data_IF_632581799701
#
_entry.id   IF_632581799701
#
_cell.length_a   1.000
_cell.length_b   1.000
_cell.length_c   1.000
_cell.angle_alpha   90.00
_cell.angle_beta   90.00
_cell.angle_gamma   90.00
#
_symmetry.space_group_name_H-M   'P 1'
#
loop_
_entity.id
_entity.type
_entity.pdbx_description
1 polymer ?
#
# COMPACT_ATOMS: atom_id res chain seq x y z
N UNK A 1 22.73 58.60 48.48
CA UNK A 1 22.04 57.78 48.89
C UNK A 1 20.54 57.22 48.77
N UNK A 2 19.45 57.93 48.29
CA UNK A 2 18.56 57.51 47.75
C UNK A 2 18.28 56.55 46.14
N UNK A 3 19.22 56.80 45.41
CA UNK A 3 18.90 56.35 44.38
C UNK A 3 19.70 54.51 44.69
N UNK A 4 20.21 53.87 45.43
CA UNK A 4 21.04 52.87 46.47
C UNK A 4 19.68 51.71 46.91
N UNK A 5 18.93 52.63 47.62
CA UNK A 5 17.47 52.10 48.12
C UNK A 5 16.86 51.47 47.20
N UNK A 6 16.60 52.47 45.93
CA UNK A 6 15.03 52.28 45.17
C UNK A 6 16.16 50.75 44.20
N UNK A 7 17.18 50.69 43.73
CA UNK A 7 18.15 49.99 43.32
C UNK A 7 17.58 48.31 43.73
N UNK A 8 18.05 48.56 44.93
CA UNK A 8 18.06 47.30 45.97
C UNK A 8 16.56 46.90 46.19
N UNK A 9 15.32 47.57 46.31
CA UNK A 9 13.99 47.31 46.72
C UNK A 9 13.50 46.44 45.08
N UNK A 10 14.00 47.54 43.84
CA UNK A 10 13.66 47.12 42.58
C UNK A 10 14.26 45.18 41.94
N UNK A 11 15.89 45.55 42.99
CA UNK A 11 15.92 43.79 42.55
C UNK A 11 15.62 42.74 43.03
N UNK A 12 14.85 42.71 44.69
CA UNK A 12 14.63 42.17 45.37
C UNK A 12 12.59 42.07 44.37
N UNK A 13 11.99 42.70 43.82
CA UNK A 13 10.83 42.60 42.94
C UNK A 13 11.07 41.19 41.74
N UNK A 14 12.37 42.34 41.11
CA UNK A 14 12.83 41.54 40.13
C UNK A 14 13.66 39.75 39.88
N UNK A 15 14.12 39.75 41.14
CA UNK A 15 14.61 38.05 41.87
C UNK A 15 13.32 37.12 42.18
N UNK A 16 12.19 37.95 42.87
CA UNK A 16 11.02 37.47 43.21
C UNK A 16 10.20 37.14 42.41
N UNK A 17 9.77 37.79 41.08
CA UNK A 17 9.18 37.95 40.14
C UNK A 17 9.86 36.66 38.89
N UNK A 18 11.12 36.70 38.93
CA UNK A 18 11.71 36.04 38.02
C UNK A 18 11.79 34.02 38.57
N UNK A 19 12.16 34.28 39.93
CA UNK A 19 11.36 32.81 40.45
C UNK A 19 10.51 32.19 40.68
N UNK A 20 9.42 33.29 40.94
CA UNK A 20 8.22 32.82 40.25
C UNK A 20 7.77 32.23 39.37
N UNK A 21 8.25 32.87 38.50
CA UNK A 21 8.23 32.49 36.66
C UNK A 21 8.94 31.46 36.58
N UNK A 22 9.79 30.95 37.31
CA UNK A 22 10.50 29.75 37.29
C UNK A 22 9.78 28.78 37.49
N UNK A 23 9.07 28.42 38.72
CA UNK A 23 8.87 27.62 39.26
C UNK A 23 7.48 27.19 38.77
N UNK A 24 6.43 28.39 38.00
CA UNK A 24 5.58 28.34 37.14
C UNK A 24 6.21 27.42 35.50
N UNK A 25 7.18 27.76 35.27
CA UNK A 25 7.42 27.30 34.18
C UNK A 25 8.34 25.87 34.26
N UNK A 26 8.41 25.37 35.71
CA UNK A 26 9.09 24.08 35.83
C UNK A 26 8.20 22.91 36.21
N UNK A 27 7.03 23.64 36.42
CA UNK A 27 5.62 22.69 37.05
C UNK A 27 5.06 22.60 35.98
N UNK A 28 5.10 23.28 34.91
CA UNK A 28 3.96 23.16 33.49
C UNK A 28 5.13 22.50 32.82
N UNK A 29 6.52 22.69 32.54
CA UNK A 29 7.36 21.21 31.82
C UNK A 29 7.10 19.83 32.71
N UNK A 30 7.02 20.06 34.02
CA UNK A 30 6.57 18.37 34.69
C UNK A 30 5.69 17.62 33.86
N UNK A 31 4.45 18.39 33.48
CA UNK A 31 3.29 17.55 33.23
C UNK A 31 3.22 17.84 31.66
N UNK A 32 4.32 17.85 30.92
CA UNK A 32 4.28 17.85 29.31
C UNK A 32 4.56 16.45 29.43
N UNK A 33 3.56 15.37 28.93
CA UNK A 33 3.92 14.09 28.12
C UNK A 33 4.76 13.78 27.53
N UNK A 34 5.98 13.15 27.25
CA UNK A 34 6.79 12.97 26.01
C UNK A 34 5.63 12.28 24.88
N UNK A 35 5.63 13.02 23.81
CA UNK A 35 4.46 12.91 22.58
C UNK A 35 5.53 12.30 21.64
N UNK A 36 5.44 10.89 21.15
CA UNK A 36 5.98 10.53 20.00
C UNK A 36 5.36 10.17 19.09
N UNK A 37 5.97 11.17 17.80
CA UNK A 37 5.00 11.10 16.36
C UNK A 37 5.76 10.14 15.48
N UNK A 38 5.23 9.26 15.28
CA UNK A 38 5.41 8.41 14.21
C UNK A 38 5.08 8.68 12.86
N UNK A 39 5.86 8.27 12.01
CA UNK A 39 5.52 8.55 10.43
C UNK A 39 5.74 7.17 9.75
N UNK A 40 4.89 7.29 8.82
CA UNK A 40 4.89 6.08 7.57
C UNK A 40 4.66 6.68 6.25
N UNK A 41 5.44 6.26 5.04
CA UNK A 41 4.85 6.11 3.77
C UNK A 41 4.26 5.23 3.07
N UNK A 42 3.09 5.32 2.52
CA UNK A 42 2.59 3.96 2.42
C UNK A 42 1.87 3.94 0.52
N UNK A 43 2.53 2.98 -0.30
CA UNK A 43 2.57 2.86 -1.69
C UNK A 43 1.37 1.96 -1.46
N UNK A 44 0.10 2.69 -2.46
CA UNK A 44 -1.31 2.05 -2.71
C UNK A 44 -0.82 1.11 -3.58
N UNK A 45 -1.64 -0.58 -3.91
CA UNK A 45 -1.35 -1.59 -4.47
C UNK A 45 -2.12 -1.09 -5.70
N UNK A 46 -1.33 -1.59 -7.10
CA UNK A 46 -1.99 -1.50 -8.04
C UNK A 46 -2.46 -2.83 -8.82
N UNK A 47 -3.07 -2.92 -9.92
CA UNK A 47 -3.96 -4.04 -10.25
C UNK A 47 -3.43 -3.80 -11.78
N UNK A 48 -2.85 -4.65 -12.59
CA UNK A 48 -2.98 -3.94 -14.31
C UNK A 48 -3.97 -4.66 -14.68
N UNK A 49 -4.30 -4.21 -16.32
CA UNK A 49 -5.41 -4.90 -16.43
C UNK A 49 -4.88 -5.39 -18.20
N UNK A 50 -4.87 -6.46 -18.31
CA UNK A 50 -4.61 -6.80 -19.16
C UNK A 50 -5.47 -6.19 -20.45
N UNK A 51 -6.38 -6.29 -20.56
CA UNK A 51 -7.42 -5.34 -22.09
C UNK A 51 -6.53 -3.47 -22.38
N UNK A 52 -5.65 -3.37 -21.73
CA UNK A 52 -4.81 -2.30 -22.75
C UNK A 52 -4.60 -0.68 -22.43
N UNK A 53 -5.08 -0.78 -20.79
CA UNK A 53 -4.49 0.20 -20.51
C UNK A 53 -3.23 0.34 -20.02
N UNK A 54 -2.19 1.57 -20.71
CA UNK A 54 -0.95 0.97 -20.82
C UNK A 54 -0.42 1.47 -19.05
N UNK A 55 -1.09 1.68 -18.34
CA UNK A 55 -1.00 2.01 -16.69
C UNK A 55 -1.76 1.01 -16.09
N UNK A 56 -0.83 0.82 -15.01
CA UNK A 56 -1.93 -0.38 -14.17
C UNK A 56 -3.26 0.49 -13.37
N UNK A 57 -4.42 0.25 -12.66
CA UNK A 57 -5.15 0.94 -12.23
C UNK A 57 -4.87 0.52 -10.59
N UNK A 58 -4.92 1.74 -9.95
CA UNK A 58 -4.72 1.69 -8.60
C UNK A 58 -5.89 1.20 -7.64
N UNK A 59 -5.56 0.43 -7.35
CA UNK A 59 -6.70 0.07 -6.10
C UNK A 59 -8.25 0.51 -5.72
N UNK A 60 -7.47 1.86 -5.10
CA UNK A 60 -7.71 3.27 -4.67
C UNK A 60 -7.37 4.35 -5.21
N UNK A 61 -7.90 5.60 -5.30
CA UNK A 61 -7.47 6.42 -5.32
C UNK A 61 -6.62 6.90 -4.16
N UNK A 62 -5.70 7.84 -4.64
CA UNK A 62 -4.92 8.65 -3.76
C UNK A 62 -5.84 9.92 -2.09
N UNK A 63 -6.57 10.11 -3.30
CA UNK A 63 -7.39 11.17 -2.27
C UNK A 63 -8.76 10.21 -1.66
N UNK A 64 -9.33 9.59 -1.90
CA UNK A 64 -10.42 8.73 -1.28
C UNK A 64 -9.79 7.73 -0.40
N UNK A 65 -8.43 7.39 -0.61
CA UNK A 65 -7.97 6.84 0.68
C UNK A 65 -7.41 7.09 1.51
N UNK A 66 -7.40 8.94 1.43
CA UNK A 66 -6.35 9.64 2.50
C UNK A 66 -7.91 10.19 3.09
N UNK A 67 -8.92 10.48 2.72
CA UNK A 67 -10.28 10.75 3.23
C UNK A 67 -10.79 9.68 4.19
N UNK A 68 -11.13 8.42 3.19
CA UNK A 68 -11.26 7.22 4.47
C UNK A 68 -10.41 7.12 5.16
N UNK A 69 -8.58 7.06 4.97
CA UNK A 69 -7.75 7.11 6.88
C UNK A 69 -8.34 7.92 8.05
N UNK A 70 -8.90 9.55 7.20
CA UNK A 70 -8.99 10.71 8.22
C UNK A 70 -10.01 10.91 8.99
N UNK A 71 -11.43 9.91 8.47
CA UNK A 71 -12.37 9.39 8.96
C UNK A 71 -12.47 8.88 10.66
N UNK A 72 -13.68 9.46 11.27
CA UNK A 72 -13.88 8.80 12.86
C UNK A 72 -13.74 7.33 12.57
N UNK A 73 -14.67 6.47 11.81
CA UNK A 73 -15.16 5.42 11.88
C UNK A 73 -13.30 4.47 11.60
N UNK A 74 -12.75 5.06 10.75
CA UNK A 74 -11.32 4.19 10.39
C UNK A 74 -10.23 4.91 11.86
N UNK A 75 -10.04 5.99 11.81
CA UNK A 75 -9.90 6.20 13.25
C UNK A 75 -10.29 4.95 14.72
N UNK A 76 -11.47 4.85 14.84
CA UNK A 76 -12.22 4.13 16.13
C UNK A 76 -11.93 2.75 15.62
N UNK A 77 -11.84 2.12 14.25
CA UNK A 77 -11.50 1.00 14.18
C UNK A 77 -9.62 0.51 14.73
N UNK A 78 -8.61 1.45 14.15
CA UNK A 78 -7.83 1.40 14.54
C UNK A 78 -7.52 1.31 16.70
N UNK A 79 -8.23 2.23 16.85
CA UNK A 79 -7.94 2.52 18.54
C UNK A 79 -8.77 0.76 18.83
N UNK A 80 -9.92 0.26 18.77
CA UNK A 80 -10.22 -1.44 18.74
C UNK A 80 -9.45 -1.98 18.50
N UNK A 81 -8.53 -2.18 17.34
CA UNK A 81 -7.81 -3.50 16.89
C UNK A 81 -5.97 -3.25 17.99
N UNK A 82 -5.87 -1.97 18.33
CA UNK A 82 -4.62 -1.64 19.55
C UNK A 82 -5.41 -2.54 20.28
N UNK A 83 -6.64 -2.80 20.92
CA UNK A 83 -7.57 -2.91 21.98
C UNK A 83 -7.57 -1.75 23.00
N UNK A 84 -7.81 -0.85 22.39
CA UNK A 84 -7.59 0.76 23.40
C UNK A 84 -9.25 1.24 23.08
N UNK A 85 -9.86 1.34 24.27
CA UNK A 85 -11.08 1.92 24.61
C UNK A 85 -11.56 3.26 23.69
N UNK A 86 -12.61 3.54 22.96
CA UNK A 86 -13.57 4.43 22.39
C UNK A 86 -12.67 5.53 23.14
N UNK A 87 -12.55 6.53 22.18
CA UNK A 87 -11.67 8.14 22.78
C UNK A 87 -12.81 8.92 23.25
N UNK A 88 -13.82 8.33 23.71
CA UNK A 88 -14.80 9.44 24.79
C UNK A 88 -14.24 8.48 25.89
N UNK A 89 -13.68 7.53 26.18
CA UNK A 89 -13.19 7.21 27.42
C UNK A 89 -11.89 8.29 28.48
N UNK A 90 -11.92 8.12 29.88
CA UNK A 90 -10.94 8.80 30.39
C UNK A 90 -9.64 8.45 30.07
N UNK A 91 -9.53 7.71 28.68
CA UNK A 91 -8.13 6.86 28.51
C UNK A 91 -7.41 8.28 27.66
N UNK A 92 -5.84 8.85 28.00
CA UNK A 92 -5.19 9.85 27.62
C UNK A 92 -5.02 9.22 25.81
N UNK A 93 -4.30 7.91 26.04
CA UNK A 93 -3.81 7.25 25.04
C UNK A 93 -4.82 7.07 23.75
N UNK A 94 -5.95 6.65 23.67
CA UNK A 94 -6.76 6.59 23.14
C UNK A 94 -7.56 7.85 22.25
N UNK A 95 -7.76 8.84 23.44
CA UNK A 95 -7.74 10.22 22.71
C UNK A 95 -6.49 10.77 21.66
N UNK A 96 -5.08 10.93 22.03
CA UNK A 96 -4.22 11.09 21.96
C UNK A 96 -3.96 10.27 20.10
N UNK A 97 -4.09 8.92 20.07
CA UNK A 97 -3.92 8.68 18.95
C UNK A 97 -5.21 8.64 18.12
N UNK A 98 -6.32 8.80 18.57
CA UNK A 98 -7.50 9.22 17.79
C UNK A 98 -7.33 10.88 17.24
N UNK A 99 -6.68 11.48 18.04
CA UNK A 99 -6.89 12.53 17.54
C UNK A 99 -5.13 13.08 16.85
N UNK A 100 -4.20 12.31 16.64
CA UNK A 100 -2.94 12.62 15.81
C UNK A 100 -3.01 11.90 14.77
N UNK A 101 -4.18 10.56 15.02
CA UNK A 101 -4.16 9.94 13.36
C UNK A 101 -4.57 10.58 12.19
N UNK A 102 -3.63 10.52 11.32
CA UNK A 102 -3.94 11.66 9.95
C UNK A 102 -3.00 10.86 8.96
N UNK A 103 -3.71 10.73 7.49
CA UNK A 103 -3.36 10.52 6.26
C UNK A 103 -2.99 11.85 5.56
N UNK A 104 -2.04 12.29 4.83
CA UNK A 104 -1.94 13.46 3.73
C UNK A 104 -1.45 12.76 2.68
N UNK A 105 -1.97 13.18 1.54
CA UNK A 105 -0.95 12.92 0.28
C UNK A 105 0.68 13.00 -0.23
N UNK A 106 1.59 12.33 -0.22
CA UNK A 106 2.40 12.07 -0.47
C UNK A 106 2.98 12.62 -1.80
N UNK A 107 4.54 12.26 -2.11
CA UNK A 107 5.22 13.07 -3.41
C UNK A 107 4.63 11.75 -4.26
N UNK A 108 2.97 11.58 -5.31
CA UNK A 108 3.35 11.03 -5.93
C UNK A 108 1.87 10.13 -5.95
N UNK A 109 1.07 9.50 -7.09
CA UNK A 109 -0.25 9.98 -7.14
C UNK A 109 -0.70 8.67 -6.71
N UNK A 110 0.40 7.71 -6.13
CA UNK A 110 0.31 6.43 -5.72
C UNK A 110 0.96 6.21 -4.40
N UNK A 111 1.40 7.42 -3.49
CA UNK A 111 1.84 7.47 -2.08
C UNK A 111 0.97 8.02 -1.05
N UNK A 112 0.80 7.70 0.10
CA UNK A 112 -0.16 8.75 1.00
C UNK A 112 1.06 8.60 2.58
N UNK A 113 1.12 9.56 2.97
CA UNK A 113 1.87 9.11 4.22
C UNK A 113 0.63 9.25 5.56
N UNK A 114 1.29 8.96 6.84
CA UNK A 114 0.53 8.36 7.59
C UNK A 114 1.24 8.73 9.15
N UNK A 115 0.32 9.64 10.23
CA UNK A 115 1.05 9.89 10.90
C UNK A 115 0.33 9.60 11.87
N UNK A 116 1.08 8.90 13.42
CA UNK A 116 0.10 9.40 14.55
C UNK A 116 1.30 9.20 15.86
N UNK A 117 0.71 9.89 16.83
CA UNK A 117 1.29 9.94 17.86
C UNK A 117 0.90 8.94 19.16
N UNK A 118 1.87 8.59 19.62
CA UNK A 118 1.50 7.99 21.30
C UNK A 118 2.51 8.58 22.18
N UNK A 119 2.01 7.76 23.34
CA UNK A 119 2.84 8.57 24.58
C UNK A 119 4.09 7.89 24.55
N UNK A 120 3.95 6.61 24.13
CA UNK A 120 5.34 5.90 24.29
C UNK A 120 5.92 5.53 22.46
N UNK A 121 7.38 5.24 22.26
CA UNK A 121 7.49 4.99 20.49
C UNK A 121 6.74 3.81 20.32
N UNK A 122 6.77 2.57 21.35
CA UNK A 122 6.29 1.27 21.26
C UNK A 122 4.44 1.39 20.43
N UNK A 123 4.15 2.68 21.56
CA UNK A 123 3.01 2.70 20.97
C UNK A 123 2.55 3.62 19.77
N UNK A 124 2.84 4.40 19.35
CA UNK A 124 2.95 4.90 17.86
C UNK A 124 3.12 4.17 16.76
N UNK A 125 4.47 3.31 17.15
CA UNK A 125 5.15 2.31 16.48
C UNK A 125 3.11 1.67 15.74
N UNK A 126 3.27 1.11 16.81
CA UNK A 126 1.96 -0.32 16.63
C UNK A 126 0.87 0.60 16.42
N UNK A 127 0.73 1.25 16.56
CA UNK A 127 -0.61 2.32 16.04
C UNK A 127 -0.93 2.55 14.61
N UNK A 128 0.47 2.86 14.00
CA UNK A 128 1.14 2.94 12.65
C UNK A 128 0.42 1.92 11.62
N UNK A 129 1.45 0.60 12.68
CA UNK A 129 1.24 -1.05 12.02
C UNK A 129 -0.10 -1.23 12.11
N UNK A 130 -0.83 -0.95 13.03
CA UNK A 130 -2.01 -1.59 12.87
C UNK A 130 -3.25 -0.80 11.84
N UNK A 131 -2.51 0.70 11.56
CA UNK A 131 -3.54 1.59 10.92
C UNK A 131 -3.01 0.98 9.22
N UNK A 132 -1.34 0.23 9.26
CA UNK A 132 -1.34 -0.11 7.49
C UNK A 132 -1.57 -1.60 7.62
N UNK A 133 -1.76 -2.36 8.71
CA UNK A 133 -2.87 -3.77 8.57
C UNK A 133 -3.93 -3.37 7.94
N UNK A 134 -4.74 -2.65 8.61
CA UNK A 134 -5.65 -2.45 8.46
C UNK A 134 -6.46 -2.04 7.22
N UNK A 135 -5.27 -1.10 6.26
CA UNK A 135 -5.22 -0.91 4.78
C UNK A 135 -4.97 -1.90 4.33
N UNK A 136 -4.18 -2.55 4.14
CA UNK A 136 -3.39 -3.81 3.54
C UNK A 136 -4.62 -5.11 3.15
N UNK A 137 -5.15 -5.50 4.27
CA UNK A 137 -6.45 -6.26 4.89
C UNK A 137 -7.61 -5.64 3.75
N UNK A 138 -8.01 -4.34 3.68
CA UNK A 138 -8.82 -4.34 2.65
C UNK A 138 -8.21 -4.21 1.25
N UNK A 139 -7.35 -3.42 1.21
CA UNK A 139 -6.77 -4.15 -0.38
C UNK A 139 -6.64 -5.00 -0.96
N UNK A 140 -5.83 -6.29 0.17
CA UNK A 140 -6.12 -7.96 0.03
C UNK A 140 -7.08 -8.49 -1.13
N UNK A 141 -8.42 -7.59 -0.29
CA UNK A 141 -9.82 -8.38 -0.57
C UNK A 141 -10.22 -7.56 -2.62
N UNK A 142 -9.30 -7.00 -2.96
CA UNK A 142 -9.41 -6.59 -4.31
C UNK A 142 -8.19 -6.86 -5.09
N UNK A 143 -6.55 -6.99 -4.54
CA UNK A 143 -5.72 -7.45 -5.07
C UNK A 143 -5.33 -8.83 -5.12
N UNK A 144 -5.22 -9.69 -3.87
CA UNK A 144 -5.45 -11.44 -3.85
C UNK A 144 -6.30 -12.05 -5.49
N UNK A 145 -7.36 -11.68 -5.33
CA UNK A 145 -8.58 -12.28 -6.13
C UNK A 145 -8.13 -11.84 -7.65
N UNK A 146 -7.94 -10.50 -7.78
CA UNK A 146 -7.60 -10.31 -9.20
C UNK A 146 -6.30 -10.82 -9.49
N UNK A 147 -4.93 -10.88 -8.73
CA UNK A 147 -4.28 -11.62 -9.24
C UNK A 147 -4.25 -13.06 -9.64
N UNK A 148 -4.77 -14.08 -8.60
CA UNK A 148 -5.30 -14.89 -8.52
C UNK A 148 -6.02 -15.59 -9.71
N UNK A 149 -6.57 -14.82 -10.06
CA UNK A 149 -7.67 -14.93 -11.77
C UNK A 149 -6.41 -14.54 -12.51
N UNK A 150 -5.72 -14.05 -12.80
CA UNK A 150 -4.79 -13.30 -14.12
C UNK A 150 -3.69 -14.61 -13.88
N UNK A 151 -3.65 -15.32 -12.59
CA UNK A 151 -2.40 -16.56 -12.69
C UNK A 151 -3.29 -17.51 -12.91
N UNK A 152 -4.30 -17.94 -13.30
CA UNK A 152 -4.95 -19.09 -13.36
C UNK A 152 -5.18 -19.27 -14.71
N UNK A 153 -5.37 -17.51 -15.28
CA UNK A 153 -5.83 -17.28 -17.17
C UNK A 153 -4.27 -17.95 -16.87
N UNK A 154 -3.35 -17.10 -17.11
CA UNK A 154 -2.22 -17.54 -17.50
C UNK A 154 -1.61 -19.08 -17.66
N UNK A 155 -2.10 -19.78 -16.73
CA UNK A 155 -2.25 -21.50 -16.10
C UNK A 155 -2.93 -22.13 -17.37
N UNK A 156 -3.98 -21.29 -17.81
CA UNK A 156 -4.78 -22.35 -18.84
C UNK A 156 -4.57 -21.80 -20.26
N UNK A 157 -3.71 -20.34 -20.55
CA UNK A 157 -2.97 -20.39 -21.95
C UNK A 157 -2.18 -21.22 -22.28
N UNK A 158 -1.32 -21.51 -21.05
CA UNK A 158 -0.05 -22.20 -21.10
C UNK A 158 0.14 -23.79 -21.57
N UNK A 159 -1.57 -24.60 -20.76
CA UNK A 159 -1.85 -25.37 -21.41
C UNK A 159 -2.78 -25.70 -22.44
N UNK A 160 -3.12 -24.52 -23.02
CA UNK A 160 -3.89 -24.28 -24.17
C UNK A 160 -2.74 -24.47 -25.26
N UNK A 161 -2.06 -23.69 -24.94
CA UNK A 161 -0.48 -24.02 -25.63
C UNK A 161 0.25 -24.96 -25.70
N UNK A 162 0.68 -25.71 -25.28
CA UNK A 162 1.16 -26.69 -25.29
C UNK A 162 -0.06 -27.93 -25.61
N UNK A 163 -1.15 -27.93 -25.36
CA UNK A 163 -2.12 -28.63 -26.51
C UNK A 163 -1.69 -28.68 -28.04
N UNK A 164 -2.30 -27.06 -28.24
CA UNK A 164 -1.77 -26.58 -29.69
C UNK A 164 -0.35 -27.11 -30.41
N UNK A 165 0.41 -26.98 -29.23
CA UNK A 165 1.98 -27.28 -29.74
C UNK A 165 2.22 -28.97 -30.50
N UNK A 166 1.30 -29.64 -29.23
CA UNK A 166 1.25 -31.15 -29.54
C UNK A 166 0.27 -31.61 -30.94
N UNK A 167 -0.46 -30.97 -30.93
CA UNK A 167 -1.69 -31.22 -32.00
C UNK A 167 -0.65 -30.61 -33.72
N UNK A 168 0.27 -29.64 -33.17
CA UNK A 168 0.95 -28.81 -34.81
C UNK A 168 2.27 -30.09 -34.80
N UNK A 169 2.44 -31.05 -33.76
CA UNK A 169 3.88 -32.20 -34.14
C UNK A 169 2.86 -32.73 -34.68
N UNK A 170 1.43 -33.25 -34.73
CA UNK A 170 1.04 -34.39 -34.56
C UNK A 170 0.51 -34.81 -36.11
N UNK A 171 0.21 -33.12 -36.83
CA UNK A 171 -0.67 -32.54 -38.23
C UNK A 171 0.42 -32.68 -38.71
N UNK A 172 1.70 -32.37 -38.20
CA UNK A 172 2.85 -31.68 -39.02
C UNK A 172 3.59 -33.02 -39.20
N UNK A 173 3.84 -34.31 -38.51
CA UNK A 173 4.18 -35.37 -38.75
C UNK A 173 3.21 -36.53 -39.93
N UNK A 174 1.83 -36.47 -39.57
CA UNK A 174 1.15 -36.87 -40.40
C UNK A 174 1.12 -36.40 -41.79
N UNK A 175 1.81 -35.41 -42.03
CA UNK A 175 1.67 -34.18 -43.24
C UNK A 175 3.10 -35.02 -44.12
N UNK A 176 4.05 -35.26 -43.35
CA UNK A 176 5.60 -36.13 -43.96
C UNK A 176 5.29 -37.87 -43.91
N UNK A 177 4.30 -38.17 -43.56
CA UNK A 177 3.94 -39.49 -43.54
C UNK A 177 3.00 -39.94 -44.89
N UNK A 178 2.54 -38.92 -45.61
CA UNK A 178 1.65 -39.06 -46.29
C UNK A 178 2.40 -39.08 -47.97
N UNK A 179 2.40 -39.57 -48.79
CA UNK A 179 3.24 -40.09 -50.25
C UNK A 179 2.84 -38.99 -50.46
N UNK A 180 4.14 -38.26 -51.33
CA UNK A 180 4.36 -37.22 -52.35
C UNK A 180 3.48 -36.44 -53.01
N UNK A 181 2.58 -37.61 -53.89
CA UNK A 181 1.51 -36.55 -54.58
C UNK A 181 0.35 -36.11 -54.21
N UNK A 182 0.33 -34.87 -54.60
CA UNK A 182 -0.69 -34.02 -54.15
C UNK A 182 -1.76 -34.57 -53.91
N UNK A 183 -3.01 -34.86 -53.46
CA UNK A 183 -4.01 -35.25 -52.44
C UNK A 183 -4.62 -33.85 -52.43
N UNK A 184 -5.99 -33.98 -52.82
CA UNK A 184 -6.56 -33.15 -51.63
C UNK A 184 -6.98 -33.25 -50.24
N UNK A 185 -6.27 -34.26 -49.78
CA UNK A 185 -5.96 -34.44 -47.99
C UNK A 185 -5.05 -34.17 -47.67
N UNK A 186 -3.92 -33.88 -48.58
CA UNK A 186 -2.42 -33.23 -48.61
C UNK A 186 -2.91 -31.49 -48.06
N UNK A 187 -3.58 -30.66 -49.02
CA UNK A 187 -3.99 -29.63 -49.28
C UNK A 187 -4.83 -28.86 -48.06
N UNK A 188 -5.93 -30.46 -47.43
CA UNK A 188 -6.81 -29.75 -46.10
C UNK A 188 -5.63 -30.07 -45.28
N UNK A 189 -5.01 -31.12 -44.91
CA UNK A 189 -3.79 -30.93 -43.97
C UNK A 189 -2.78 -29.86 -43.80
N UNK A 190 -2.26 -29.68 -44.75
CA UNK A 190 -1.88 -28.46 -44.92
C UNK A 190 -2.42 -26.87 -44.36
N UNK A 191 -3.40 -26.70 -44.61
CA UNK A 191 -4.60 -25.84 -43.81
C UNK A 191 -4.86 -25.65 -42.47
N UNK A 192 -4.74 -27.14 -42.12
CA UNK A 192 -5.18 -27.00 -40.61
C UNK A 192 -3.40 -26.83 -40.01
N UNK A 193 -2.49 -27.03 -40.72
CA UNK A 193 -1.05 -26.61 -39.66
C UNK A 193 -0.88 -25.41 -39.61
N UNK A 194 -1.35 -24.65 -40.92
CA UNK A 194 -1.32 -23.24 -40.78
C UNK A 194 -2.05 -22.83 -39.90
N UNK A 195 -3.23 -22.97 -39.81
CA UNK A 195 -4.17 -22.62 -38.76
C UNK A 195 -4.00 -23.17 -37.44
N UNK A 196 -3.51 -24.48 -37.04
CA UNK A 196 -2.47 -25.07 -35.71
C UNK A 196 -1.66 -23.40 -35.41
N UNK A 197 -0.20 -23.24 -36.26
CA UNK A 197 0.20 -22.56 -36.42
C UNK A 197 0.28 -20.99 -35.88
N UNK A 198 -0.62 -20.45 -36.41
CA UNK A 198 -1.48 -19.15 -36.03
C UNK A 198 -2.00 -18.94 -34.64
N UNK A 199 -2.91 -20.08 -34.22
CA UNK A 199 -3.68 -19.95 -32.64
C UNK A 199 -2.48 -20.42 -31.63
N UNK A 200 -1.05 -21.10 -32.15
CA UNK A 200 0.10 -21.09 -31.30
C UNK A 200 0.86 -19.25 -30.85
N UNK A 201 0.88 -18.65 -32.17
CA UNK A 201 0.94 -17.25 -32.33
C UNK A 201 0.67 -16.65 -31.46
N UNK A 202 -0.74 -16.59 -31.16
CA UNK A 202 -2.13 -15.97 -30.69
C UNK A 202 -2.19 -16.10 -29.12
N UNK A 203 -1.74 -17.53 -28.61
CA UNK A 203 -1.92 -18.48 -27.35
C UNK A 203 -0.90 -17.45 -27.19
N UNK A 204 0.76 -17.38 -27.73
CA UNK A 204 2.08 -16.62 -27.07
C UNK A 204 1.77 -15.26 -27.07
N UNK A 205 1.30 -14.65 -28.15
CA UNK A 205 0.94 -12.94 -27.53
C UNK A 205 0.07 -12.83 -26.12
N UNK A 206 -1.00 -14.08 -26.03
CA UNK A 206 -2.06 -13.92 -25.45
C UNK A 206 -1.23 -13.89 -24.07
N UNK A 207 -0.70 -14.84 -23.79
CA UNK A 207 -0.03 -15.30 -22.54
C UNK A 207 1.10 -14.06 -22.09
N UNK A 208 2.28 -13.98 -23.21
CA UNK A 208 3.09 -12.90 -22.87
C UNK A 208 2.50 -11.35 -22.56
N UNK A 209 1.33 -10.96 -23.03
CA UNK A 209 0.72 -9.50 -22.54
C UNK A 209 0.63 -9.66 -21.23
N UNK A 210 -0.56 -11.41 -20.38
CA UNK A 210 -0.49 -11.26 -19.33
C UNK A 210 0.25 -11.43 -18.34
N UNK A 211 1.38 -12.32 -18.75
CA UNK A 211 2.36 -12.23 -17.75
C UNK A 211 3.34 -10.95 -17.52
N UNK A 212 3.01 -9.95 -18.52
CA UNK A 212 3.87 -8.98 -18.44
C UNK A 212 2.68 -8.06 -17.88
N UNK A 213 1.52 -7.86 -17.65
CA UNK A 213 0.83 -7.09 -16.57
C UNK A 213 0.93 -8.29 -15.16
N UNK A 214 1.46 -9.54 -15.31
CA UNK A 214 1.85 -9.94 -13.74
C UNK A 214 2.56 -9.07 -13.36
N UNK A 215 3.70 -8.89 -13.90
CA UNK A 215 4.67 -8.15 -13.35
C UNK A 215 5.01 -7.33 -12.18
N UNK A 216 5.85 -7.05 -11.26
CA UNK A 216 5.63 -6.52 -9.93
C UNK A 216 5.81 -4.55 -10.63
N UNK A 217 5.94 -4.32 -11.43
CA UNK A 217 6.26 -3.31 -12.02
C UNK A 217 4.88 -2.84 -12.11
N UNK A 218 3.88 -3.38 -12.72
CA UNK A 218 2.09 -2.98 -13.25
C UNK A 218 1.34 -3.61 -12.24
N UNK A 219 1.54 -4.39 -11.27
CA UNK A 219 0.90 -5.12 -9.81
C UNK A 219 1.51 -5.24 -9.16
N UNK A 220 1.35 -4.86 -8.09
CA UNK A 220 2.08 -5.01 -6.83
C UNK A 220 1.10 -4.58 -5.68
N UNK A 221 1.05 -5.54 -4.38
CA UNK A 221 0.08 -5.06 -2.78
C UNK A 221 0.89 -3.93 -2.59
N UNK A 222 -0.12 -3.72 -1.87
CA UNK A 222 0.36 -1.96 -1.01
C UNK A 222 1.14 -2.67 0.15
N UNK A 223 1.95 -1.51 0.13
CA UNK A 223 3.21 -1.68 0.97
C UNK A 223 3.66 -0.35 2.02
N UNK A 224 4.32 -0.91 2.79
CA UNK A 224 5.36 0.44 3.21
C UNK A 224 6.71 0.51 2.98
N UNK A 225 6.89 2.44 2.51
CA UNK A 225 8.09 2.74 1.96
C UNK A 225 9.19 3.42 2.97
N UNK A 226 10.46 2.96 2.68
CA UNK A 226 11.64 3.61 3.98
C UNK A 226 11.04 3.39 5.26
N UNK A 227 9.90 2.12 5.47
CA UNK A 227 9.62 1.52 6.74
C UNK A 227 8.94 2.38 7.86
N UNK A 228 8.66 2.46 9.33
CA UNK A 228 7.75 2.90 10.27
C UNK A 228 9.29 4.20 10.74
N UNK A 229 9.22 5.23 10.52
CA UNK A 229 9.87 6.25 11.04
C UNK A 229 9.04 7.01 12.52
N UNK A 230 9.28 6.33 13.77
CA UNK A 230 9.63 7.21 15.04
C UNK A 230 10.95 7.82 15.62
N UNK A 231 11.04 8.74 15.95
CA UNK A 231 12.42 9.60 16.23
C UNK A 231 12.87 8.70 17.35
N UNK A 232 14.16 8.90 17.84
CA UNK A 232 14.58 8.60 18.93
C UNK A 232 15.05 9.21 20.12
#
# INVERSE_FOLDING_TARGET
MALQSFVAKSAKVILLTTAVGAVIAVALFSFQHPKWTGRMTVQIGQVANPSGAADGKLIESQSTLTDRCNTPTFRSEILKNLGLPAPESENEDSALIFDSLRATPAKGPDLINIQVSGSSREQAFKALETAFNALATQHDKVYAPAVNRMKAESAELSANLSEAERDYQRAYAALNSSTREPTAQNLFTTNVVAQIGIRIQLLRQAKQRLDDSLADVRTYPTRVLGGYYVPL
#
